data_IF_898903397884
#
_entry.id   IF_898903397884
#
_cell.length_a   1.000
_cell.length_b   1.000
_cell.length_c   1.000
_cell.angle_alpha   90.00
_cell.angle_beta   90.00
_cell.angle_gamma   90.00
#
_symmetry.space_group_name_H-M   'P 1'
#
loop_
_entity.id
_entity.type
_entity.pdbx_description
1 polymer ?
#
# COMPACT_ATOMS: atom_id res chain seq x y z
N UNK A 1 13.54 14.83 0.80
CA UNK A 1 14.09 13.70 1.67
C UNK A 1 13.38 13.64 2.61
N UNK A 2 11.94 14.43 3.48
CA UNK A 2 11.51 14.19 4.25
C UNK A 2 11.04 13.38 4.35
N UNK A 3 10.36 12.80 2.94
CA UNK A 3 9.28 11.72 2.50
C UNK A 3 9.62 10.76 2.64
N UNK A 4 11.05 10.03 2.36
CA UNK A 4 11.36 8.99 2.25
C UNK A 4 12.41 8.86 3.64
N UNK A 5 12.43 9.73 4.75
CA UNK A 5 12.80 9.54 5.75
C UNK A 5 11.52 8.62 6.88
N UNK A 6 10.87 9.26 6.52
CA UNK A 6 9.77 8.46 6.86
C UNK A 6 9.19 7.26 6.70
N UNK A 7 9.13 7.23 5.16
CA UNK A 7 8.65 5.70 4.74
C UNK A 7 10.03 5.02 5.21
N UNK A 8 11.01 5.17 5.67
CA UNK A 8 12.37 4.57 5.92
C UNK A 8 11.93 4.30 7.86
N UNK A 9 11.35 4.83 8.56
CA UNK A 9 11.00 5.18 9.86
C UNK A 9 9.36 4.27 9.86
N UNK A 10 8.64 4.21 8.63
CA UNK A 10 7.75 3.13 8.88
C UNK A 10 8.54 1.70 8.47
N UNK A 11 9.37 1.68 7.69
CA UNK A 11 9.90 0.09 7.91
C UNK A 11 10.84 -0.75 8.35
N UNK A 12 11.46 0.76 9.19
CA UNK A 12 12.56 0.25 10.47
C UNK A 12 11.05 -0.63 11.78
N UNK A 13 9.74 0.55 11.97
CA UNK A 13 9.00 -0.35 12.99
C UNK A 13 8.45 -1.68 12.46
N UNK A 14 8.08 -1.79 10.98
CA UNK A 14 7.47 -3.11 10.76
C UNK A 14 8.83 -4.38 10.80
N UNK A 15 10.31 -3.94 10.54
CA UNK A 15 11.10 -4.78 11.00
C UNK A 15 10.98 -5.32 12.15
N UNK A 16 10.72 -4.25 13.08
CA UNK A 16 10.89 -4.84 14.82
C UNK A 16 9.99 -5.17 15.03
N UNK A 17 8.88 -4.81 14.60
CA UNK A 17 7.44 -5.64 14.95
C UNK A 17 7.50 -7.09 14.43
N UNK A 18 7.83 -7.63 13.04
CA UNK A 18 7.58 -8.72 12.15
C UNK A 18 9.23 -9.13 11.55
N UNK A 19 10.07 -9.48 12.61
CA UNK A 19 11.19 -9.33 12.00
C UNK A 19 11.76 -11.03 11.20
N UNK A 20 10.84 -11.91 11.50
CA UNK A 20 10.79 -13.05 10.19
C UNK A 20 10.40 -12.35 8.63
N UNK A 21 9.72 -11.09 8.93
CA UNK A 21 9.53 -10.39 7.24
C UNK A 21 9.70 -9.62 7.07
N UNK A 22 10.73 -9.03 7.71
CA UNK A 22 11.46 -7.52 7.66
C UNK A 22 12.59 -7.58 6.57
N UNK A 23 13.19 -8.87 6.30
CA UNK A 23 14.23 -8.83 4.79
C UNK A 23 13.16 -9.29 3.01
N UNK A 24 14.38 -9.00 2.18
CA UNK A 24 13.61 -10.08 0.84
C UNK A 24 13.88 -11.27 1.32
N UNK A 25 12.43 -12.05 1.42
CA UNK A 25 13.11 -13.51 1.58
C UNK A 25 12.59 -14.54 0.41
N UNK A 26 12.45 -14.18 -0.92
CA UNK A 26 12.35 -14.57 -2.26
C UNK A 26 12.67 -13.70 -3.63
N UNK A 27 13.52 -14.21 -4.06
CA UNK A 27 13.83 -13.39 -5.14
C UNK A 27 12.64 -13.49 -6.56
N UNK A 28 13.02 -12.43 -7.11
CA UNK A 28 11.90 -11.74 -8.08
C UNK A 28 12.42 -11.04 -9.65
N UNK A 29 12.00 -11.31 -10.16
CA UNK A 29 12.24 -10.63 -11.94
C UNK A 29 12.09 -9.13 -11.24
N UNK A 30 13.35 -9.10 -11.32
CA UNK A 30 12.99 -7.02 -11.46
C UNK A 30 12.43 -6.18 -12.59
N UNK A 31 12.01 -5.19 -12.22
CA UNK A 31 11.84 -4.21 -13.69
C UNK A 31 13.48 -3.71 -14.00
N UNK A 32 13.27 -2.96 -15.31
CA UNK A 32 14.13 -2.33 -15.44
C UNK A 32 14.67 -0.67 -14.61
N UNK A 33 16.05 -0.88 -14.57
CA UNK A 33 16.49 0.21 -13.81
C UNK A 33 17.86 0.70 -14.45
N UNK A 34 18.21 1.99 -14.23
CA UNK A 34 19.50 2.60 -14.62
C UNK A 34 20.78 1.32 -14.76
N UNK A 35 21.03 0.61 -13.33
CA UNK A 35 21.91 -0.71 -13.72
C UNK A 35 21.25 -1.84 -13.92
N UNK A 36 20.13 -2.56 -13.81
CA UNK A 36 19.58 -3.76 -13.66
C UNK A 36 18.70 -3.30 -15.10
N UNK A 37 18.78 -4.33 -16.40
CA UNK A 37 18.13 -4.68 -16.87
C UNK A 37 16.29 -5.41 -16.36
N UNK A 38 15.65 -4.80 -16.80
CA UNK A 38 14.45 -6.07 -16.85
C UNK A 38 14.69 -7.25 -16.76
N UNK A 39 13.59 -8.39 -16.28
CA UNK A 39 14.01 -10.10 -16.35
C UNK A 39 14.90 -9.76 -15.59
N UNK A 40 15.79 -9.53 -14.86
CA UNK A 40 16.97 -9.90 -13.52
C UNK A 40 16.78 -10.07 -12.71
N UNK A 41 16.49 -11.35 -11.95
CA UNK A 41 16.29 -12.29 -10.60
C UNK A 41 17.05 -11.26 -9.91
N UNK A 42 16.78 -10.59 -8.88
CA UNK A 42 16.67 -9.63 -7.76
C UNK A 42 16.63 -10.18 -6.44
N UNK A 43 17.73 -10.82 -5.28
CA UNK A 43 17.68 -11.36 -4.33
C UNK A 43 18.11 -10.74 -3.27
N UNK A 44 18.03 -10.99 -2.26
CA UNK A 44 18.64 -10.38 -0.66
C UNK A 44 20.14 -10.02 -0.77
N UNK A 45 20.51 -10.48 -1.90
CA UNK A 45 22.26 -10.19 -2.31
C UNK A 45 22.59 -9.73 -3.41
N UNK A 46 21.64 -9.10 -4.27
CA UNK A 46 21.24 -8.59 -5.28
C UNK A 46 22.26 -6.91 -4.74
N UNK A 47 23.17 -6.87 -5.76
CA UNK A 47 23.88 -5.43 -5.69
C UNK A 47 22.74 -4.06 -6.14
N UNK A 48 22.62 -2.90 -4.86
CA UNK A 48 22.08 -2.36 -4.75
C UNK A 48 22.97 -0.55 -5.46
N UNK A 49 23.35 -1.33 -6.89
CA UNK A 49 24.37 0.24 -7.17
C UNK A 49 23.51 1.44 -7.32
N UNK A 50 23.91 2.80 -6.94
CA UNK A 50 25.54 2.90 -6.96
C UNK A 50 26.18 2.84 -5.59
N UNK A 51 25.13 2.41 -4.60
CA UNK A 51 25.81 2.05 -3.50
C UNK A 51 26.49 1.00 -2.67
N UNK A 52 27.79 1.24 -2.13
CA UNK A 52 29.04 1.01 -1.90
C UNK A 52 29.35 0.99 -0.39
N UNK A 53 30.31 0.40 0.40
CA UNK A 53 30.57 0.47 1.52
C UNK A 53 32.00 1.00 1.54
N UNK A 54 32.69 1.68 2.69
CA UNK A 54 34.21 2.53 2.16
C UNK A 54 35.04 1.28 1.87
N UNK A 55 34.77 -0.06 1.75
CA UNK A 55 35.91 -0.99 1.09
C UNK A 55 35.19 -1.12 -0.07
N UNK A 56 34.44 -0.89 -0.70
CA UNK A 56 34.61 -0.82 -2.25
C UNK A 56 33.31 -1.74 -1.98
N UNK A 57 32.68 -3.00 -1.39
CA UNK A 57 31.86 -3.73 -1.73
C UNK A 57 30.18 -3.36 -1.65
N UNK A 58 29.46 -3.76 -2.49
CA UNK A 58 28.13 -3.06 -2.97
C UNK A 58 27.42 -3.55 -1.49
N UNK A 59 26.64 -2.25 -1.64
CA UNK A 59 25.66 -2.89 -0.60
C UNK A 59 24.58 -4.13 -1.71
N UNK A 60 23.70 -4.71 -0.32
CA UNK A 60 22.70 -5.77 -0.69
C UNK A 60 21.31 -5.45 0.05
N UNK A 61 20.09 -5.61 -0.04
CA UNK A 61 18.98 -5.69 0.84
C UNK A 61 19.48 -6.25 2.32
N UNK A 62 20.36 -7.86 2.19
CA UNK A 62 20.62 -8.17 3.65
C UNK A 62 21.63 -7.08 4.03
N UNK A 63 22.13 -6.46 3.51
CA UNK A 63 23.45 -5.26 4.15
C UNK A 63 22.37 -4.19 4.79
N UNK A 64 21.43 -4.15 4.35
CA UNK A 64 20.66 -2.92 4.41
C UNK A 64 19.57 -3.11 5.34
N UNK A 65 19.62 -4.41 5.53
CA UNK A 65 18.33 -4.72 6.28
C UNK A 65 18.11 -3.99 7.97
N UNK A 66 19.21 -3.46 8.52
CA UNK A 66 19.89 -3.10 10.17
C UNK A 66 20.24 -1.88 9.69
N UNK A 67 19.20 -0.71 10.10
CA UNK A 67 19.75 0.71 10.03
C UNK A 67 20.94 1.27 11.21
N UNK A 68 20.77 -0.04 11.95
CA UNK A 68 21.42 0.29 13.24
C UNK A 68 22.81 0.36 12.62
N UNK A 69 23.79 -0.05 11.66
CA UNK A 69 24.81 -0.13 11.02
C UNK A 69 25.01 1.54 10.16
N UNK A 70 24.38 1.80 9.90
CA UNK A 70 24.44 3.45 9.43
C UNK A 70 24.47 4.35 10.52
N UNK A 71 24.38 4.67 12.12
CA UNK A 71 24.40 5.17 12.92
C UNK A 71 23.08 5.95 13.18
N UNK A 72 21.91 5.70 12.64
CA UNK A 72 20.86 6.43 12.73
C UNK A 72 19.88 5.40 13.87
N UNK A 73 18.84 5.53 14.64
CA UNK A 73 17.60 5.05 15.39
C UNK A 73 16.19 6.35 15.10
N UNK A 74 15.11 5.77 15.16
CA UNK A 74 13.94 6.13 15.65
C UNK A 74 13.75 6.51 16.57
N UNK A 75 12.65 7.08 16.92
CA UNK A 75 12.10 7.53 18.86
C UNK A 75 11.29 5.85 19.16
N UNK A 76 11.28 5.36 19.89
CA UNK A 76 10.42 3.90 20.14
C UNK A 76 11.45 2.93 19.56
N UNK A 77 12.25 2.99 18.50
CA UNK A 77 13.05 2.03 18.80
C UNK A 77 14.28 1.94 19.26
N UNK A 78 14.76 2.91 19.73
CA UNK A 78 15.77 3.51 20.47
C UNK A 78 15.70 2.65 22.17
N UNK A 79 16.49 2.42 22.57
CA UNK A 79 16.71 2.07 24.12
C UNK A 79 17.42 2.91 24.86
N UNK A 80 16.46 3.59 25.93
CA UNK A 80 17.20 4.33 26.93
C UNK A 80 18.21 3.77 27.53
N UNK A 81 18.17 2.87 28.08
CA UNK A 81 18.84 2.14 28.74
C UNK A 81 20.60 1.70 28.20
N UNK A 82 20.53 2.17 26.51
CA UNK A 82 21.84 1.91 25.90
C UNK A 82 22.31 3.24 25.27
N UNK A 83 23.57 3.57 25.81
CA UNK A 83 24.25 4.58 25.45
C UNK A 83 24.04 4.55 23.92
N UNK A 84 24.06 5.38 23.16
CA UNK A 84 24.19 5.56 21.33
C UNK A 84 25.58 5.22 21.02
N UNK A 85 26.64 5.75 22.18
CA UNK A 85 27.87 4.78 21.65
C UNK A 85 28.31 3.94 22.31
N UNK A 86 27.42 2.58 22.02
CA UNK A 86 27.96 1.15 22.83
C UNK A 86 28.74 0.69 21.54
N UNK A 87 29.79 0.36 21.97
CA UNK A 87 30.47 -0.54 21.48
C UNK A 87 29.90 -1.80 21.29
N UNK A 88 29.92 -1.67 19.75
CA UNK A 88 29.00 -2.86 18.79
C UNK A 88 29.98 -3.81 18.99
N UNK A 89 31.24 -3.81 19.18
CA UNK A 89 31.94 -5.15 19.70
C UNK A 89 31.82 -6.20 21.12
N UNK A 90 31.21 -5.40 21.56
CA UNK A 90 31.08 -6.45 22.65
C UNK A 90 30.62 -7.84 23.00
N UNK A 91 30.91 -8.48 22.98
CA UNK A 91 29.98 -10.19 22.69
C UNK A 91 28.91 -10.13 23.77
N UNK A 92 27.56 -10.33 23.44
CA UNK A 92 26.50 -10.39 23.87
C UNK A 92 25.76 -11.95 23.61
N UNK A 93 26.07 -12.57 25.41
CA UNK A 93 25.43 -13.54 25.51
C UNK A 93 23.86 -13.55 24.67
N UNK A 94 23.71 -15.06 24.01
CA UNK A 94 22.73 -15.16 22.96
C UNK A 94 21.16 -15.12 23.34
N UNK A 95 20.95 -15.31 25.38
CA UNK A 95 19.96 -14.20 25.67
C UNK A 95 19.85 -12.89 26.07
N UNK A 96 20.67 -12.54 25.78
CA UNK A 96 20.94 -10.87 26.02
C UNK A 96 20.13 -10.16 24.65
N UNK A 97 20.96 -11.06 23.61
CA UNK A 97 19.86 -10.31 22.00
C UNK A 97 18.70 -10.79 22.33
N UNK A 98 18.40 -11.65 22.39
CA UNK A 98 16.56 -12.43 22.43
C UNK A 98 16.23 -11.35 23.24
N UNK A 99 16.56 -11.18 24.65
CA UNK A 99 15.77 -9.84 25.26
C UNK A 99 15.64 -9.01 24.84
N UNK A 100 16.84 -7.84 24.15
CA UNK A 100 16.88 -6.69 23.34
C UNK A 100 15.79 -6.65 22.05
N UNK A 101 16.12 -7.91 21.60
CA UNK A 101 15.32 -7.75 20.08
C UNK A 101 13.57 -7.78 20.15
N UNK A 102 13.38 -8.65 21.86
CA UNK A 102 11.88 -8.92 21.79
C UNK A 102 11.33 -7.27 22.31
N UNK A 103 12.32 -6.85 23.02
CA UNK A 103 12.07 -5.34 23.98
C UNK A 103 11.79 -4.42 22.74
N UNK A 104 12.81 -4.33 22.08
CA UNK A 104 12.45 -3.63 20.40
C UNK A 104 11.29 -3.97 20.02
N UNK A 105 10.91 -5.17 19.94
CA UNK A 105 9.32 -5.57 19.23
C UNK A 105 8.35 -4.86 19.82
N UNK A 106 8.33 -4.81 21.31
CA UNK A 106 7.37 -4.50 22.23
C UNK A 106 7.29 -2.99 22.07
N UNK A 107 8.43 -2.40 22.13
CA UNK A 107 8.36 -0.58 21.63
C UNK A 107 7.84 -0.18 20.51
N UNK A 108 8.12 -0.90 19.47
CA UNK A 108 7.74 -0.80 17.93
C UNK A 108 6.54 -1.04 17.81
N UNK A 109 5.67 -1.74 18.47
CA UNK A 109 4.32 -1.90 18.66
C UNK A 109 3.57 -1.32 19.13
N UNK A 110 4.02 -0.76 20.38
CA UNK A 110 3.52 -0.02 21.07
C UNK A 110 3.50 1.82 20.22
N UNK A 111 4.56 2.06 19.67
CA UNK A 111 4.86 3.41 19.07
C UNK A 111 3.35 3.03 17.86
N UNK A 112 3.80 2.05 17.20
CA UNK A 112 2.63 1.93 16.06
C UNK A 112 0.93 2.25 16.29
N UNK A 113 0.96 1.57 17.64
CA UNK A 113 -0.69 1.76 18.42
C UNK A 113 -0.76 2.93 18.63
N UNK A 114 0.04 3.69 19.07
CA UNK A 114 -0.15 4.92 19.49
C UNK A 114 -0.22 6.50 18.46
N UNK A 115 0.70 5.91 17.03
CA UNK A 115 0.64 6.72 16.03
C UNK A 115 -0.61 6.65 15.14
N UNK A 116 -1.10 4.77 15.08
CA UNK A 116 -2.05 4.86 14.28
C UNK A 116 -2.92 3.90 14.93
N UNK A 117 -3.38 4.41 16.03
CA UNK A 117 -4.62 3.80 16.37
C UNK A 117 -5.65 4.47 16.48
N UNK A 118 -6.61 4.78 15.61
CA UNK A 118 -7.84 5.51 15.61
C UNK A 118 -9.18 4.81 16.59
N UNK A 119 -10.09 5.88 16.98
CA UNK A 119 -11.15 5.41 17.62
C UNK A 119 -11.81 4.05 17.07
N UNK A 120 -11.76 3.84 15.89
CA UNK A 120 -12.20 2.73 15.19
C UNK A 120 -11.68 1.73 15.75
N UNK A 121 -10.62 1.51 15.78
CA UNK A 121 -9.82 0.55 16.47
C UNK A 121 -9.67 0.02 17.67
N UNK A 122 -10.59 1.06 18.57
CA UNK A 122 -10.80 0.56 20.01
C UNK A 122 -11.76 -0.28 20.08
N UNK A 123 -12.94 0.39 19.31
CA UNK A 123 -14.35 -0.57 19.08
C UNK A 123 -13.88 -2.16 18.39
N UNK A 124 -12.97 -2.46 18.11
CA UNK A 124 -12.99 -3.38 17.01
C UNK A 124 -14.41 -3.72 16.08
N UNK A 125 -14.24 -5.20 15.62
CA UNK A 125 -15.87 -5.68 14.88
C UNK A 125 -15.15 -5.62 13.63
N UNK A 126 -16.32 -5.61 13.11
CA UNK A 126 -16.37 -5.47 11.52
C UNK A 126 -15.50 -4.66 10.47
N UNK A 127 -14.32 -5.34 9.79
CA UNK A 127 -13.76 -3.91 8.71
C UNK A 127 -13.84 -4.63 7.24
N UNK A 128 -14.23 -3.83 6.25
CA UNK A 128 -14.49 -3.48 5.02
C UNK A 128 -13.67 -2.94 4.34
N UNK A 129 -12.98 -3.59 3.69
CA UNK A 129 -12.06 -2.94 2.72
C UNK A 129 -12.31 -3.20 0.99
N UNK A 130 -11.89 -1.86 0.28
CA UNK A 130 -11.97 -1.96 -1.09
C UNK A 130 -10.30 -2.12 -1.74
N UNK A 131 -9.86 -3.07 -1.55
CA UNK A 131 -8.76 -3.43 -2.66
C UNK A 131 -9.04 -3.43 -3.93
N UNK A 132 -8.30 -2.51 -5.00
CA UNK A 132 -8.25 -2.45 -6.22
C UNK A 132 -7.09 -2.84 -6.97
N UNK A 133 -7.25 -3.87 -7.80
CA UNK A 133 -5.90 -3.83 -8.03
C UNK A 133 -6.12 -3.88 -9.95
N UNK A 134 -5.03 -3.25 -10.11
CA UNK A 134 -4.73 -2.51 -11.94
C UNK A 134 -3.30 -2.83 -12.43
N UNK A 135 -2.59 -2.83 -13.91
CA UNK A 135 -1.55 -3.20 -14.04
C UNK A 135 -1.15 -1.51 -14.49
N UNK A 136 0.35 -1.13 -13.77
CA UNK A 136 0.22 0.36 -14.51
C UNK A 136 0.70 0.70 -15.32
N UNK A 137 1.11 -0.15 -16.75
CA UNK A 137 1.16 0.50 -17.69
C UNK A 137 0.06 0.60 -18.57
N UNK A 138 -1.39 0.31 -18.02
CA UNK A 138 -2.77 0.52 -18.86
C UNK A 138 -3.12 2.28 -18.11
N UNK A 139 -2.24 2.52 -17.12
CA UNK A 139 -2.55 3.89 -16.43
C UNK A 139 -1.82 5.03 -17.33
N UNK A 140 -2.17 6.19 -17.66
CA UNK A 140 -1.28 7.33 -17.61
C UNK A 140 -0.84 7.68 -16.71
N UNK A 141 0.28 8.89 -16.42
CA UNK A 141 0.42 8.85 -15.72
C UNK A 141 1.04 10.24 -15.07
N UNK A 142 1.53 10.87 -13.84
CA UNK A 142 0.52 10.74 -12.58
C UNK A 142 -0.77 10.62 -12.91
N UNK A 143 -1.52 9.32 -12.10
CA UNK A 143 -2.93 9.84 -12.14
C UNK A 143 -3.49 9.80 -11.21
N UNK A 144 -4.39 10.12 -10.54
CA UNK A 144 -5.67 9.71 -9.30
C UNK A 144 -7.10 8.79 -9.46
N UNK A 145 -6.97 7.64 -9.07
CA UNK A 145 -8.33 7.05 -8.68
C UNK A 145 -9.05 7.22 -7.62
N UNK A 146 -9.87 8.05 -7.95
CA UNK A 146 -11.33 8.95 -7.00
C UNK A 146 -11.92 7.52 -6.48
N UNK A 147 -12.01 7.01 -5.17
CA UNK A 147 -13.31 6.04 -5.08
C UNK A 147 -13.82 6.56 -3.95
N UNK A 148 -15.07 5.77 -4.49
CA UNK A 148 -16.61 6.25 -4.00
C UNK A 148 -17.32 4.71 -3.84
N UNK A 149 -18.18 5.29 -2.37
CA UNK A 149 -19.03 4.34 -1.94
C UNK A 149 -19.97 4.41 -1.75
N UNK A 150 -21.30 4.33 -2.29
CA UNK A 150 -22.82 4.89 -2.67
C UNK A 150 -22.56 6.10 -2.71
N UNK A 151 -22.15 6.84 -3.57
CA UNK A 151 -21.68 8.56 -4.01
C UNK A 151 -21.25 9.22 -3.24
N UNK A 152 -20.32 8.34 -1.65
CA UNK A 152 -19.45 9.00 -0.55
C UNK A 152 -17.94 8.83 -0.86
N UNK A 153 -17.59 10.01 -0.78
CA UNK A 153 -16.05 9.87 -1.12
C UNK A 153 -15.17 9.04 0.24
N UNK A 154 -14.57 7.91 -0.21
CA UNK A 154 -13.81 7.44 0.35
C UNK A 154 -12.70 7.57 0.20
N UNK A 155 -12.20 7.78 -0.44
CA UNK A 155 -10.34 7.92 -0.36
C UNK A 155 -9.81 8.31 -2.16
N UNK A 156 -8.52 8.68 -2.07
CA UNK A 156 -7.54 8.52 -3.11
C UNK A 156 -6.75 7.72 -3.44
N UNK A 157 -6.53 7.07 -4.73
CA UNK A 157 -4.98 6.08 -4.90
C UNK A 157 -4.32 6.78 -5.77
N UNK A 158 -3.18 7.51 -5.93
CA UNK A 158 -2.40 8.09 -6.57
C UNK A 158 -1.76 6.63 -7.32
N UNK A 159 -1.52 7.04 -8.93
CA UNK A 159 -0.56 6.36 -9.07
C UNK A 159 0.25 6.97 -9.68
N UNK A 160 1.57 6.70 -9.31
CA UNK A 160 2.87 7.23 -9.34
C UNK A 160 3.52 6.83 -10.88
N UNK A 161 4.69 7.55 -11.01
CA UNK A 161 5.13 7.62 -12.41
C UNK A 161 5.57 6.29 -12.36
N UNK A 162 6.89 5.90 -11.11
CA UNK A 162 7.17 4.59 -10.81
C UNK A 162 6.28 3.82 -10.19
N UNK A 163 6.29 2.00 -10.39
CA UNK A 163 7.16 1.91 -11.02
C UNK A 163 6.21 1.86 -12.82
N UNK A 164 6.87 1.50 -13.91
CA UNK A 164 6.51 1.79 -15.20
C UNK A 164 5.78 0.89 -15.47
N UNK A 165 5.65 -0.50 -14.85
CA UNK A 165 5.29 -1.63 -15.86
C UNK A 165 4.45 -2.51 -14.08
N UNK A 166 4.02 -3.48 -13.91
CA UNK A 166 3.25 -4.86 -13.31
C UNK A 166 2.11 -4.27 -12.46
N UNK A 167 2.08 -5.27 -11.85
CA UNK A 167 0.97 -4.97 -10.48
C UNK A 167 0.71 -3.80 -9.74
N UNK A 168 -0.28 -2.86 -10.00
CA UNK A 168 -0.84 -1.88 -9.16
C UNK A 168 -1.77 -2.59 -7.60
N UNK A 169 -1.84 -2.29 -7.25
CA UNK A 169 -2.63 -2.70 -5.74
C UNK A 169 -2.82 -1.24 -4.62
N UNK A 170 -4.09 -0.99 -4.06
CA UNK A 170 -4.43 -0.43 -3.34
C UNK A 170 -5.58 -0.34 -2.11
N UNK A 171 -5.36 -0.45 -1.39
CA UNK A 171 -6.39 -0.68 -0.06
C UNK A 171 -7.08 0.80 0.76
N UNK A 172 -8.07 0.26 0.43
CA UNK A 172 -9.07 1.74 1.19
C UNK A 172 -10.02 1.05 2.17
N UNK A 173 -10.22 1.99 3.52
CA UNK A 173 -11.04 1.51 4.34
C UNK A 173 -12.42 2.23 3.67
N UNK A 174 -13.67 1.40 3.83
CA UNK A 174 -14.84 1.42 3.32
C UNK A 174 -16.01 1.61 4.60
N UNK A 175 -15.34 1.27 5.74
CA UNK A 175 -16.71 1.30 6.85
C UNK A 175 -17.51 2.53 7.08
N UNK A 176 -16.87 3.75 7.19
CA UNK A 176 -17.55 5.15 6.87
C UNK A 176 -18.34 5.31 6.00
N UNK A 177 -18.51 5.02 4.56
CA UNK A 177 -18.94 5.56 3.37
C UNK A 177 -20.36 4.16 3.86
N UNK A 178 -19.74 2.88 4.81
CA UNK A 178 -20.77 1.46 4.73
C UNK A 178 -21.84 2.18 5.44
N UNK A 179 -21.61 3.02 6.56
CA UNK A 179 -22.73 3.24 6.84
C UNK A 179 -23.84 4.54 6.35
N UNK A 180 -23.60 5.29 5.82
CA UNK A 180 -24.08 6.10 4.66
C UNK A 180 -24.41 4.92 3.68
N UNK A 181 -24.25 4.42 2.90
CA UNK A 181 -24.94 2.72 2.13
C UNK A 181 -26.28 2.08 2.65
N UNK A 182 -25.59 2.02 3.79
CA UNK A 182 -26.84 1.20 5.00
C UNK A 182 -28.32 2.01 5.33
N UNK A 183 -28.04 3.70 5.60
CA UNK A 183 -28.47 4.45 5.00
C UNK A 183 -29.60 4.93 4.37
N UNK A 184 -29.29 4.53 3.15
CA UNK A 184 -29.58 5.46 1.91
C UNK A 184 -30.64 3.30 1.67
N UNK A 185 -30.75 2.40 1.99
CA UNK A 185 -31.05 0.97 2.12
C UNK A 185 -30.24 0.15 0.78
N UNK A 186 -28.95 0.58 1.06
CA UNK A 186 -28.32 -0.76 0.59
C UNK A 186 -28.18 -1.69 1.15
N UNK A 187 -28.28 -2.91 1.07
CA UNK A 187 -27.99 -4.25 2.07
C UNK A 187 -26.63 -4.89 2.05
N UNK A 188 -25.66 -4.93 3.10
CA UNK A 188 -24.73 -5.61 3.35
C UNK A 188 -24.09 -6.45 1.65
N UNK A 189 -25.27 -7.19 1.25
CA UNK A 189 -24.70 -8.19 -0.09
C UNK A 189 -24.52 -7.38 -1.09
N UNK A 190 -24.89 -6.09 -1.27
CA UNK A 190 -25.00 -5.34 -2.72
C UNK A 190 -24.28 -4.09 -2.79
N UNK A 191 -23.35 -3.77 -1.27
CA UNK A 191 -22.08 -3.18 -1.20
C UNK A 191 -21.05 -3.48 -2.14
N UNK A 192 -20.51 -4.09 -2.41
CA UNK A 192 -19.35 -4.40 -3.67
C UNK A 192 -20.13 -4.40 -5.24
N UNK A 193 -21.18 -4.08 -5.33
CA UNK A 193 -21.94 -3.21 -6.61
C UNK A 193 -21.86 -2.13 -6.48
N UNK A 194 -21.61 -1.12 -5.38
CA UNK A 194 -21.84 0.30 -5.15
C UNK A 194 -20.88 0.77 -5.22
N UNK A 195 -19.56 0.41 -5.24
CA UNK A 195 -18.73 0.89 -5.42
C UNK A 195 -18.34 1.96 -6.91
N UNK A 196 -17.83 2.86 -6.77
CA UNK A 196 -17.88 3.64 -7.95
C UNK A 196 -16.23 4.68 -8.29
N UNK A 197 -16.25 4.73 -9.23
CA UNK A 197 -14.30 5.44 -9.24
C UNK A 197 -14.51 6.51 -10.51
N UNK A 198 -13.39 7.55 -9.95
CA UNK A 198 -13.15 8.66 -11.23
C UNK A 198 -12.27 9.05 -11.18
N UNK A 199 -11.30 8.75 -12.63
CA UNK A 199 -10.10 8.52 -12.78
C UNK A 199 -9.56 10.02 -13.35
N UNK A 200 -8.84 10.56 -12.83
CA UNK A 200 -8.13 11.92 -13.52
C UNK A 200 -6.65 11.87 -13.65
N UNK A 201 -6.52 12.08 -15.02
CA UNK A 201 -4.78 12.13 -15.56
C UNK A 201 -4.53 13.51 -15.97
N UNK A 202 -3.42 14.48 -15.27
CA UNK A 202 -3.36 15.65 -15.62
C UNK A 202 -4.72 16.91 -15.36
N UNK A 203 -5.69 16.51 -14.88
CA UNK A 203 -6.94 16.88 -14.19
C UNK A 203 -8.30 16.58 -15.15
N UNK A 204 -7.86 15.83 -16.01
CA UNK A 204 -8.91 15.84 -17.04
C UNK A 204 -9.09 14.08 -16.27
N UNK A 205 -10.63 14.08 -16.94
CA UNK A 205 -11.00 12.55 -16.25
C UNK A 205 -10.87 11.59 -17.58
N UNK A 206 -10.52 10.25 -17.20
CA UNK A 206 -10.03 9.06 -17.81
C UNK A 206 -11.14 8.23 -17.76
N UNK A 207 -11.89 7.21 -19.08
CA UNK A 207 -12.56 6.62 -18.91
C UNK A 207 -12.28 5.11 -18.02
N UNK A 208 -12.94 4.60 -17.50
CA UNK A 208 -12.67 3.36 -16.87
C UNK A 208 -12.29 2.20 -17.83
N UNK A 209 -13.19 2.25 -18.74
CA UNK A 209 -12.60 0.86 -19.66
C UNK A 209 -10.85 1.11 -20.45
N UNK A 210 -10.56 2.31 -19.70
CA UNK A 210 -8.88 2.35 -20.54
C UNK A 210 -8.22 1.66 -19.87
N UNK A 211 -8.94 1.05 -18.36
CA UNK A 211 -7.67 0.39 -17.47
C UNK A 211 -8.44 -1.02 -17.99
N UNK A 212 -8.26 -1.86 -19.01
CA UNK A 212 -8.48 -3.50 -19.00
C UNK A 212 -8.48 -4.06 -17.65
N UNK A 213 -7.26 -3.99 -16.93
CA UNK A 213 -7.39 -5.20 -15.84
C UNK A 213 -7.80 -4.53 -14.38
N UNK A 214 -8.36 -3.70 -14.69
CA UNK A 214 -8.72 -3.22 -13.46
C UNK A 214 -10.07 -3.64 -12.50
N UNK A 215 -9.80 -3.90 -11.31
CA UNK A 215 -10.76 -4.74 -10.70
C UNK A 215 -10.93 -4.48 -9.43
N UNK A 216 -11.97 -4.92 -8.77
CA UNK A 216 -12.23 -4.72 -7.00
C UNK A 216 -12.36 -6.23 -6.54
N UNK A 217 -11.77 -6.09 -5.32
CA UNK A 217 -11.98 -7.11 -4.28
C UNK A 217 -12.17 -6.72 -3.29
N UNK A 218 -13.62 -6.70 -2.17
CA UNK A 218 -13.88 -6.12 -1.33
C UNK A 218 -13.74 -7.47 -0.51
N UNK A 219 -12.96 -7.13 0.47
CA UNK A 219 -12.95 -8.06 1.95
C UNK A 219 -13.48 -7.65 3.06
N UNK A 220 -13.94 -8.55 3.77
CA UNK A 220 -14.51 -8.42 4.65
C UNK A 220 -14.01 -8.74 6.23
N UNK A 221 -13.64 -8.40 7.20
CA UNK A 221 -12.74 -9.13 8.27
C UNK A 221 -13.17 -8.93 9.75
N UNK A 222 -13.08 -9.73 10.81
CA UNK A 222 -12.91 -8.96 12.23
C UNK A 222 -12.10 -8.48 12.87
N UNK A 223 -11.95 -7.47 13.50
CA UNK A 223 -10.72 -7.04 14.05
C UNK A 223 -11.16 -7.44 15.53
N UNK A 224 -10.13 -7.71 16.06
CA UNK A 224 -9.91 -7.78 17.93
C UNK A 224 -8.99 -6.85 18.40
N UNK A 225 -9.44 -5.37 18.95
CA UNK A 225 -8.34 -4.92 19.50
C UNK A 225 -7.37 -5.75 20.00
N UNK A 226 -5.64 -4.77 20.37
CA UNK A 226 -4.87 -4.90 20.84
C UNK A 226 -5.53 -5.39 22.36
N UNK A 227 -4.70 -6.40 22.94
CA UNK A 227 -5.15 -6.39 24.56
C UNK A 227 -3.98 -5.97 25.33
N UNK A 228 -3.01 -5.41 24.63
CA UNK A 228 -1.79 -4.60 25.53
C UNK A 228 -1.58 -3.49 24.94
N UNK A 229 -0.93 -2.48 24.88
CA UNK A 229 0.22 -1.66 23.87
C UNK A 229 1.09 -2.26 23.17
N UNK A 230 1.69 -3.14 23.74
CA UNK A 230 2.71 -4.03 23.04
C UNK A 230 2.37 -4.86 21.96
N UNK A 231 0.75 -5.33 22.02
CA UNK A 231 0.05 -6.06 20.96
C UNK A 231 -0.31 -5.83 19.88
N UNK A 232 -0.31 -6.48 18.67
CA UNK A 232 -0.99 -6.12 17.43
C UNK A 232 -2.75 -5.99 17.50
N UNK A 233 -3.42 -5.74 16.65
CA UNK A 233 -4.84 -6.53 17.13
C UNK A 233 -4.85 -7.64 16.14
N UNK A 234 -5.80 -8.60 16.26
CA UNK A 234 -5.76 -10.09 15.85
C UNK A 234 -7.12 -9.72 14.54
N UNK A 235 -6.93 -10.15 13.95
CA UNK A 235 -7.50 -10.20 12.50
C UNK A 235 -8.28 -11.98 12.14
N UNK A 236 -9.64 -11.63 12.05
CA UNK A 236 -10.29 -13.31 12.48
C UNK A 236 -11.27 -13.22 10.94
N UNK A 237 -11.88 -14.34 10.65
CA UNK A 237 -13.29 -14.21 9.93
C UNK A 237 -13.12 -13.68 8.49
N UNK A 238 -11.79 -13.32 8.14
CA UNK A 238 -11.49 -12.91 6.39
C UNK A 238 -11.90 -13.26 5.34
N UNK A 239 -13.00 -12.51 5.02
CA UNK A 239 -13.18 -13.50 3.78
C UNK A 239 -13.28 -12.01 2.48
N UNK A 240 -13.24 -12.60 0.93
CA UNK A 240 -13.20 -11.67 0.00
C UNK A 240 -13.84 -12.34 -1.37
N UNK A 241 -14.95 -11.10 -1.47
CA UNK A 241 -15.65 -10.98 -2.51
C UNK A 241 -15.24 -9.90 -3.61
N UNK A 242 -15.47 -10.56 -4.86
CA UNK A 242 -15.33 -9.90 -6.16
C UNK A 242 -16.38 -8.98 -5.91
N UNK A 243 -15.86 -7.57 -6.38
CA UNK A 243 -16.67 -6.56 -6.55
C UNK A 243 -16.60 -6.02 -8.02
N UNK A 244 -17.76 -5.13 -8.31
CA UNK A 244 -17.93 -4.54 -9.37
C UNK A 244 -17.76 -2.66 -9.18
N UNK A 245 -16.60 -2.87 -10.14
CA UNK A 245 -16.37 -0.96 -10.18
C UNK A 245 -17.34 -0.20 -11.65
N UNK A 246 -17.77 0.44 -11.24
CA UNK A 246 -18.76 1.97 -11.91
C UNK A 246 -17.74 2.84 -12.54
N UNK A 247 -18.21 3.94 -13.39
CA UNK A 247 -17.93 4.98 -13.38
C UNK A 247 -18.52 5.75 -12.11
N UNK A 248 -18.21 6.78 -11.86
CA UNK A 248 -18.55 8.05 -11.16
C UNK A 248 -18.66 8.80 -11.80
N UNK A 249 -20.21 9.54 -12.21
CA UNK A 249 -20.41 10.62 -13.21
C UNK A 249 -19.68 11.58 -13.35
N UNK A 250 -19.13 12.34 -14.24
CA UNK A 250 -19.53 11.91 -16.11
C UNK A 250 -18.51 12.23 -17.10
N UNK A 251 -18.20 11.43 -17.56
CA UNK A 251 -17.57 11.72 -18.56
C UNK A 251 -17.71 11.07 -19.59
N UNK A 252 -18.33 12.67 -20.89
CA UNK A 252 -18.88 12.53 -21.71
C UNK A 252 -17.89 13.19 -23.11
N UNK A 253 -17.89 11.08 -23.80
CA UNK A 253 -17.13 11.61 -24.63
C UNK A 253 -18.15 12.10 -25.98
N UNK A 254 -17.43 13.33 -27.15
CA UNK A 254 -18.43 13.77 -28.20
C UNK A 254 -18.88 12.58 -28.77
N UNK A 255 -19.53 12.38 -29.12
CA UNK A 255 -20.24 11.69 -30.52
C UNK A 255 -19.86 12.02 -31.79
N UNK A 256 -19.15 11.37 -32.52
CA UNK A 256 -18.66 11.85 -33.36
C UNK A 256 -19.96 11.41 -34.62
N UNK A 257 -21.16 12.46 -34.59
CA UNK A 257 -21.80 12.57 -35.54
C UNK A 257 -21.39 13.46 -37.06
N UNK A 258 -20.79 12.19 -37.66
CA UNK A 258 -21.16 12.74 -39.56
C UNK A 258 -20.87 11.72 -40.40
N UNK A 259 -21.55 11.43 -40.51
CA UNK A 259 -21.49 10.01 -41.83
C UNK A 259 -22.30 9.40 -42.62
N UNK A 260 -23.58 9.63 -42.24
CA UNK A 260 -24.62 8.85 -42.87
C UNK A 260 -25.30 10.29 -44.03
N UNK A 261 -24.80 9.90 -45.11
CA UNK A 261 -25.96 10.66 -46.33
C UNK A 261 -26.82 9.87 -46.62
N UNK A 262 -27.55 10.19 -45.82
CA UNK A 262 -29.10 9.57 -46.85
C UNK A 262 -29.54 10.27 -47.95
N UNK A 263 -29.23 9.88 -49.24
CA UNK A 263 -29.58 9.80 -50.24
C UNK A 263 -31.33 9.48 -50.13
N UNK A 264 -31.81 10.92 -50.78
CA UNK A 264 -33.20 11.41 -51.30
C UNK A 264 -33.18 11.88 -52.73
N UNK A 265 -33.47 10.88 -53.32
CA UNK A 265 -34.08 11.18 -54.89
C UNK A 265 -35.56 11.59 -54.92
N UNK A 266 -35.49 13.02 -55.97
CA UNK A 266 -37.22 12.76 -56.70
C UNK A 266 -38.25 13.67 -56.64
N UNK A 267 -38.62 14.73 -57.36
CA UNK A 267 -39.39 15.04 -58.17
C UNK A 267 -39.90 16.73 -57.44
N UNK A 268 -40.69 17.29 -57.96
CA UNK A 268 -40.91 18.52 -58.57
C UNK A 268 -40.11 19.46 -59.97
#
# INVERSE_FOLDING_TARGET
MMHHANVDRLWAFWQASMPNEGTLSRPYAGGSRFTTPEGTTISSSSPLSPFFNQGGLPYTPDTVASIQQFGYTYDGLDDPNIPVKRDVSEPRSRARRRRDDANRRHRAIATINKLYRGKSHDKGGEVYLARINYRAEEVERPSKIHVYLCNEFVGDIAVMAEPSKGPGSATLPLNKAFETCLRAGVTPDKIRDNVSVRITVHGKDMPLDAIKTIKLEVEHLDETPPASPSELPKIGNRRKFQGHLKPHGSWKPKRDEEGESLSCGQKG
#
